data_IF_049788382991
#
_entry.id   IF_049788382991
#
_cell.length_a   1.000
_cell.length_b   1.000
_cell.length_c   1.000
_cell.angle_alpha   90.00
_cell.angle_beta   90.00
_cell.angle_gamma   90.00
#
_symmetry.space_group_name_H-M   'P 1'
#
loop_
_entity.id
_entity.type
_entity.pdbx_description
1 polymer ?
#
# COMPACT_ATOMS: atom_id res chain seq x y z
N UNK A 1 -15.71 -22.05 -10.84
CA UNK A 1 -14.99 -22.85 -9.75
C UNK A 1 -13.59 -22.95 -9.79
N UNK A 2 -12.92 -22.84 -11.01
CA UNK A 2 -11.89 -22.50 -11.31
C UNK A 2 -10.64 -21.24 -10.64
N UNK A 3 -11.36 -20.76 -10.12
CA UNK A 3 -10.82 -19.42 -9.70
C UNK A 3 -10.88 -18.94 -8.25
N UNK A 4 -12.13 -19.95 -7.75
CA UNK A 4 -11.61 -20.34 -6.45
C UNK A 4 -10.69 -20.89 -5.37
N UNK A 5 -10.58 -21.85 -6.32
CA UNK A 5 -9.46 -22.76 -6.30
C UNK A 5 -7.91 -21.98 -6.26
N UNK A 6 -7.83 -21.49 -7.43
CA UNK A 6 -6.60 -20.30 -7.81
C UNK A 6 -6.70 -19.66 -6.19
N UNK A 7 -7.79 -18.96 -6.25
CA UNK A 7 -7.64 -17.88 -5.02
C UNK A 7 -7.20 -18.68 -3.66
N UNK A 8 -7.42 -19.73 -3.14
CA UNK A 8 -7.54 -21.11 -1.94
C UNK A 8 -5.93 -21.30 -2.05
N UNK A 9 -5.26 -21.55 -3.40
CA UNK A 9 -3.96 -21.86 -3.45
C UNK A 9 -2.94 -20.72 -3.44
N UNK A 10 -3.36 -19.65 -3.59
CA UNK A 10 -2.46 -18.31 -3.63
C UNK A 10 -2.73 -17.93 -1.97
N UNK A 11 -3.55 -17.67 -1.64
CA UNK A 11 -4.28 -17.85 0.03
C UNK A 11 -3.27 -18.37 1.16
N UNK A 12 -3.07 -20.04 0.11
CA UNK A 12 -2.34 -20.85 1.17
C UNK A 12 -0.60 -20.00 1.13
N UNK A 13 -0.71 -20.56 -0.01
CA UNK A 13 1.23 -19.45 -0.32
C UNK A 13 1.26 -18.56 0.35
N UNK A 14 0.58 -17.60 0.41
CA UNK A 14 0.37 -16.19 0.98
C UNK A 14 0.61 -16.81 3.13
N UNK A 15 -0.25 -17.51 3.14
CA UNK A 15 -0.08 -17.58 4.46
C UNK A 15 1.53 -18.44 4.95
N UNK A 16 2.05 -19.73 3.85
CA UNK A 16 3.07 -20.38 4.69
C UNK A 16 4.53 -18.97 4.17
N UNK A 17 4.03 -17.87 2.98
CA UNK A 17 5.43 -17.24 3.40
C UNK A 17 5.43 -15.92 4.11
N UNK A 18 4.26 -15.72 4.96
CA UNK A 18 4.09 -14.81 6.09
C UNK A 18 4.55 -15.86 7.22
N UNK A 19 4.01 -17.18 7.02
CA UNK A 19 4.79 -17.72 8.73
C UNK A 19 6.20 -18.24 8.17
N UNK A 20 7.08 -18.53 6.83
CA UNK A 20 8.34 -18.07 7.25
C UNK A 20 9.01 -17.08 7.42
N UNK A 21 8.38 -15.46 6.85
CA UNK A 21 9.04 -13.96 7.15
C UNK A 21 8.77 -14.16 8.71
N UNK A 22 7.55 -14.36 9.67
CA UNK A 22 7.83 -14.51 10.93
C UNK A 22 8.81 -15.42 11.58
N UNK A 23 8.94 -16.45 11.21
CA UNK A 23 9.88 -17.14 11.74
C UNK A 23 11.36 -16.77 11.66
N UNK A 24 11.73 -16.39 10.66
CA UNK A 24 12.93 -15.59 10.08
C UNK A 24 13.00 -14.50 11.13
N UNK A 25 12.18 -14.00 11.09
CA UNK A 25 12.29 -12.20 11.98
C UNK A 25 12.61 -12.71 13.47
N UNK A 26 11.92 -13.77 13.90
CA UNK A 26 11.72 -14.20 15.45
C UNK A 26 12.94 -14.69 15.53
N UNK A 27 14.23 -15.24 14.57
CA UNK A 27 15.24 -15.80 14.47
C UNK A 27 16.14 -14.99 14.54
N UNK A 28 16.53 -14.30 13.53
CA UNK A 28 17.22 -12.79 13.71
C UNK A 28 16.71 -12.36 14.73
N UNK A 29 15.99 -11.76 15.24
CA UNK A 29 16.14 -11.01 16.49
C UNK A 29 16.23 -11.51 17.67
N UNK A 30 16.83 -13.07 17.92
CA UNK A 30 17.17 -14.06 18.71
C UNK A 30 18.91 -13.72 18.91
N UNK A 31 19.35 -13.64 17.31
CA UNK A 31 20.46 -14.06 17.07
C UNK A 31 21.30 -12.38 17.00
N UNK A 32 20.75 -11.58 17.12
CA UNK A 32 20.59 -10.17 17.48
C UNK A 32 21.33 -9.80 18.87
N UNK A 33 20.02 -10.38 19.85
CA UNK A 33 20.26 -10.21 21.31
C UNK A 33 21.28 -11.04 22.02
N UNK A 34 21.53 -12.11 21.88
CA UNK A 34 22.77 -13.10 21.57
C UNK A 34 24.17 -12.68 21.23
N UNK A 35 24.02 -11.34 20.36
CA UNK A 35 25.13 -11.10 19.49
C UNK A 35 26.20 -11.99 18.63
N UNK A 36 25.06 -13.08 18.33
CA UNK A 36 25.57 -14.23 17.59
C UNK A 36 25.58 -13.70 15.53
N UNK A 37 27.06 -13.51 15.32
CA UNK A 37 27.05 -12.84 14.22
C UNK A 37 27.59 -14.00 13.19
N UNK A 38 27.40 -15.44 13.72
CA UNK A 38 27.90 -15.95 12.80
C UNK A 38 26.03 -16.95 12.19
N UNK A 39 25.15 -16.50 12.89
CA UNK A 39 23.78 -16.81 12.62
C UNK A 39 23.78 -15.86 12.32
N UNK A 40 23.34 -14.48 12.72
CA UNK A 40 23.19 -13.66 11.52
C UNK A 40 23.68 -13.34 10.32
N UNK A 41 24.55 -14.27 9.87
CA UNK A 41 24.93 -14.02 8.75
C UNK A 41 23.81 -14.77 7.92
N UNK A 42 24.27 -16.49 8.86
CA UNK A 42 23.38 -17.53 7.81
C UNK A 42 22.09 -16.78 7.96
N UNK A 43 21.43 -16.15 8.57
CA UNK A 43 19.64 -16.04 8.25
C UNK A 43 19.84 -14.96 6.79
N UNK A 44 20.83 -14.00 7.13
CA UNK A 44 20.90 -12.62 5.99
C UNK A 44 21.10 -13.41 4.41
N UNK A 45 21.43 -14.22 4.53
CA UNK A 45 22.13 -15.13 3.13
C UNK A 45 21.36 -16.07 3.05
N UNK A 46 20.37 -16.34 3.35
CA UNK A 46 19.40 -17.70 3.27
C UNK A 46 18.11 -16.72 2.82
N UNK A 47 18.21 -15.16 2.52
CA UNK A 47 16.80 -14.19 2.05
C UNK A 47 16.62 -14.60 0.69
N UNK A 48 15.51 -14.68 -0.10
CA UNK A 48 15.06 -14.65 -0.93
C UNK A 48 15.77 -13.63 -1.75
N UNK A 49 16.79 -13.90 -2.84
CA UNK A 49 17.21 -12.96 -4.12
C UNK A 49 15.57 -12.14 -4.80
N UNK A 50 15.68 -11.05 -4.28
CA UNK A 50 14.34 -10.42 -4.94
C UNK A 50 13.53 -11.05 -5.48
N UNK A 51 12.41 -11.42 -5.69
CA UNK A 51 11.56 -11.79 -6.41
C UNK A 51 10.87 -10.40 -6.50
N UNK A 52 10.55 -9.25 -7.66
CA UNK A 52 10.01 -8.38 -7.75
C UNK A 52 8.73 -8.85 -7.67
N UNK A 53 7.97 -8.33 -6.46
CA UNK A 53 6.92 -8.67 -6.17
C UNK A 53 5.79 -8.24 -7.36
N UNK A 54 5.17 -8.83 -7.87
CA UNK A 54 4.30 -8.17 -9.05
C UNK A 54 3.13 -7.78 -8.71
N UNK A 55 3.55 -6.79 -6.84
CA UNK A 55 2.14 -5.91 -6.15
C UNK A 55 2.69 -4.64 -6.88
N UNK A 56 3.46 -4.47 -7.58
CA UNK A 56 3.43 -2.79 -7.57
C UNK A 56 2.91 -2.50 -9.14
N UNK A 57 1.73 -3.17 -9.69
CA UNK A 57 1.28 -3.27 -10.83
C UNK A 57 -0.26 -2.70 -10.52
N UNK A 58 -0.35 -2.74 -9.16
CA UNK A 58 -1.95 -2.72 -8.47
C UNK A 58 -2.05 -0.98 -8.50
N UNK A 59 -0.57 -0.29 -8.33
CA UNK A 59 -0.32 1.17 -7.72
C UNK A 59 -0.73 2.24 -8.53
N UNK A 60 -0.97 2.14 -10.20
CA UNK A 60 -1.07 2.96 -10.87
C UNK A 60 -2.06 3.21 -11.63
N UNK A 61 -3.53 2.83 -11.30
CA UNK A 61 -4.79 3.10 -11.33
C UNK A 61 -5.50 3.77 -10.86
N UNK A 62 -4.66 4.81 -9.79
CA UNK A 62 -5.33 5.93 -9.02
C UNK A 62 -4.52 7.28 -9.20
N UNK A 63 -3.84 7.55 -10.69
CA UNK A 63 -3.64 8.86 -10.68
C UNK A 63 -4.14 9.43 -11.93
N UNK A 64 -4.52 9.08 -12.40
CA UNK A 64 -5.12 9.82 -14.00
C UNK A 64 -6.89 10.34 -13.66
N UNK A 65 -7.38 10.59 -12.74
CA UNK A 65 -8.81 10.96 -12.68
C UNK A 65 -8.83 12.30 -11.56
N UNK A 66 -7.76 13.24 -11.38
CA UNK A 66 -7.46 14.63 -10.35
C UNK A 66 -7.06 15.61 -11.40
N UNK A 67 -8.23 15.77 -12.87
CA UNK A 67 -8.13 17.44 -13.45
C UNK A 67 -9.65 18.08 -13.32
N UNK A 68 -9.75 19.15 -12.36
CA UNK A 68 -11.10 19.17 -12.75
C UNK A 68 -10.82 20.41 -14.04
N UNK A 69 -11.74 19.95 -15.52
CA UNK A 69 -11.45 20.58 -16.40
C UNK A 69 -12.59 21.50 -15.97
N UNK A 70 -11.54 22.89 -16.06
CA UNK A 70 -12.09 24.49 -16.14
C UNK A 70 -13.08 24.73 -17.45
N UNK A 71 -14.18 24.13 -17.43
CA UNK A 71 -14.88 24.78 -18.16
C UNK A 71 -16.08 26.08 -17.78
N UNK A 72 -15.58 27.19 -18.90
CA UNK A 72 -15.99 28.12 -18.48
C UNK A 72 -17.19 28.18 -18.57
N UNK A 73 -17.86 28.04 -18.10
CA UNK A 73 -19.61 29.07 -18.47
C UNK A 73 -19.98 30.25 -17.65
N UNK A 74 -19.49 31.23 -18.84
CA UNK A 74 -20.13 32.94 -18.47
C UNK A 74 -21.90 32.16 -18.60
N UNK A 75 -22.70 32.28 -17.04
CA UNK A 75 -24.30 32.68 -17.11
C UNK A 75 -23.83 34.18 -16.61
N UNK A 76 -24.15 35.42 -17.08
CA UNK A 76 -24.76 36.71 -15.78
C UNK A 76 -25.65 36.45 -15.08
N UNK A 77 -25.42 37.48 -13.93
CA UNK A 77 -25.73 38.53 -13.62
C UNK A 77 -26.51 38.19 -11.93
N UNK A 78 -25.91 39.17 -11.35
CA UNK A 78 -26.38 39.37 -10.08
C UNK A 78 -27.75 39.72 -9.82
N UNK A 79 -28.05 39.29 -8.13
CA UNK A 79 -29.27 39.68 -7.70
C UNK A 79 -29.01 40.65 -7.01
N UNK A 80 -29.84 41.89 -6.96
CA UNK A 80 -30.14 42.95 -6.48
C UNK A 80 -30.74 42.97 -4.98
N UNK A 81 -30.33 42.67 -3.72
CA UNK A 81 -30.62 42.72 -2.30
C UNK A 81 -30.53 44.07 -1.90
N UNK A 82 -31.42 44.49 -1.83
CA UNK A 82 -31.30 46.24 -1.04
C UNK A 82 -31.05 46.01 0.41
N UNK A 83 -30.58 46.29 1.14
CA UNK A 83 -30.92 47.54 2.22
C UNK A 83 -30.15 46.77 3.63
N UNK A 84 -29.80 48.12 4.13
CA UNK A 84 -29.93 47.99 6.07
C UNK A 84 -28.50 47.69 6.55
N UNK A 85 -27.93 48.38 6.55
CA UNK A 85 -26.60 48.72 7.76
C UNK A 85 -27.01 48.66 9.15
N UNK A 86 -26.52 48.03 9.99
CA UNK A 86 -27.01 48.49 11.75
C UNK A 86 -25.76 46.94 13.14
N UNK A 87 -25.59 47.57 14.14
CA UNK A 87 -24.91 48.23 14.20
C UNK A 87 -23.94 47.24 15.56
N UNK A 88 -22.71 47.45 16.17
CA UNK A 88 -21.66 47.09 17.34
C UNK A 88 -22.81 47.71 18.16
#
# INVERSE_FOLDING_TARGET
QEEVRYLESELENQKEKYHKLQSFTRNLLSAVKNMDKEKQQELLASLPQEVEDDWEMSSERDVELSAPALTTHNSSSASEETGAAGPL
#
